data_IF_872015170320
#
_entry.id   IF_872015170320
#
_cell.length_a   1.000
_cell.length_b   1.000
_cell.length_c   1.000
_cell.angle_alpha   90.00
_cell.angle_beta   90.00
_cell.angle_gamma   90.00
#
_symmetry.space_group_name_H-M   'P 1'
#
loop_
_entity.id
_entity.type
_entity.pdbx_description
1 polymer ?
#
# COMPACT_ATOMS: atom_id res chain seq x y z
N UNK A 1 -7.43 -31.33 32.73
CA UNK A 1 -6.33 -30.61 32.19
C UNK A 1 -6.36 -29.42 32.68
N UNK A 2 -5.75 -28.65 33.06
CA UNK A 2 -5.22 -27.61 34.19
C UNK A 2 -5.68 -26.26 33.02
N UNK A 3 -5.79 -25.09 33.48
CA UNK A 3 -6.43 -24.12 32.48
C UNK A 3 -4.85 -23.67 32.39
N UNK A 4 -4.00 -23.32 33.03
CA UNK A 4 -2.35 -23.29 32.56
C UNK A 4 -1.60 -23.59 31.48
N UNK A 5 -2.37 -25.42 31.09
CA UNK A 5 -1.76 -25.89 29.84
C UNK A 5 -2.73 -26.07 28.57
N UNK A 6 -3.85 -25.11 28.93
CA UNK A 6 -4.59 -24.63 27.27
C UNK A 6 -4.02 -23.30 27.02
N UNK A 7 -3.24 -22.45 28.02
CA UNK A 7 -3.24 -20.79 27.70
C UNK A 7 -2.01 -21.60 27.19
N UNK A 8 -0.87 -22.33 27.30
CA UNK A 8 0.52 -22.73 26.77
C UNK A 8 0.20 -22.82 25.43
N UNK A 9 -0.64 -23.99 25.04
CA UNK A 9 -0.79 -24.42 23.69
C UNK A 9 -1.57 -23.17 22.86
N UNK A 10 -2.64 -22.85 23.23
CA UNK A 10 -3.15 -21.68 22.56
C UNK A 10 -1.78 -20.44 22.04
N UNK A 11 -0.96 -20.05 22.88
CA UNK A 11 -0.09 -19.17 22.90
C UNK A 11 0.54 -19.69 21.57
N UNK A 12 1.34 -21.42 22.31
CA UNK A 12 1.62 -21.50 21.16
C UNK A 12 1.07 -21.61 19.36
N UNK A 13 0.23 -22.17 19.28
CA UNK A 13 -0.77 -22.08 18.14
C UNK A 13 -0.96 -20.91 17.50
N UNK A 14 -0.77 -19.51 18.21
CA UNK A 14 -0.70 -18.31 17.98
C UNK A 14 0.32 -17.74 17.20
N UNK A 15 1.33 -18.34 17.53
CA UNK A 15 2.81 -17.83 17.09
C UNK A 15 2.47 -18.97 15.97
N UNK A 16 2.35 -20.38 15.87
CA UNK A 16 2.32 -20.81 14.94
C UNK A 16 1.91 -20.33 13.52
N UNK A 17 0.31 -19.24 13.59
CA UNK A 17 -0.55 -18.77 12.64
C UNK A 17 0.34 -17.19 12.40
N UNK A 18 0.96 -16.57 13.44
CA UNK A 18 1.69 -15.66 13.11
C UNK A 18 2.57 -15.97 11.81
N UNK A 19 3.63 -16.88 12.58
CA UNK A 19 4.53 -17.16 11.31
C UNK A 19 3.85 -17.61 10.62
N UNK A 20 2.86 -18.47 9.97
CA UNK A 20 2.66 -18.63 9.10
C UNK A 20 1.96 -17.40 8.00
N UNK A 21 1.51 -16.65 8.38
CA UNK A 21 0.99 -14.97 8.01
C UNK A 21 1.98 -14.52 7.69
N UNK A 22 3.29 -14.02 8.68
CA UNK A 22 4.36 -13.52 8.13
C UNK A 22 5.40 -14.55 6.75
N UNK A 23 5.24 -15.66 7.22
CA UNK A 23 5.99 -16.34 5.98
C UNK A 23 5.13 -16.36 4.28
N UNK A 24 3.46 -16.02 4.42
CA UNK A 24 2.94 -15.84 3.25
C UNK A 24 3.24 -14.11 2.83
N UNK A 25 3.25 -13.47 3.64
CA UNK A 25 4.17 -11.70 3.57
C UNK A 25 4.55 -11.66 2.28
N UNK A 26 5.84 -12.37 3.31
CA UNK A 26 7.48 -12.44 2.59
C UNK A 26 7.28 -13.29 1.48
N UNK A 27 6.61 -14.56 0.89
CA UNK A 27 6.58 -14.87 -0.36
C UNK A 27 5.75 -13.88 -1.01
N UNK A 28 4.94 -13.11 -0.93
CA UNK A 28 4.15 -12.13 -2.03
C UNK A 28 4.70 -10.89 -1.83
N UNK A 29 6.06 -10.99 -1.49
CA UNK A 29 7.27 -9.59 -1.69
C UNK A 29 8.23 -10.27 -2.69
N UNK A 30 8.47 -11.07 -2.10
CA UNK A 30 9.34 -12.10 -3.84
C UNK A 30 9.00 -11.89 -4.48
N UNK A 31 7.67 -12.20 -5.20
CA UNK A 31 6.88 -12.25 -6.53
C UNK A 31 6.91 -10.58 -6.95
N UNK A 32 6.96 -9.89 -6.33
CA UNK A 32 6.79 -8.41 -6.30
C UNK A 32 8.06 -8.02 -6.63
N UNK A 33 9.31 -8.43 -5.77
CA UNK A 33 10.70 -8.42 -6.49
C UNK A 33 11.36 -8.68 -7.48
N UNK A 34 10.99 -10.15 -7.63
CA UNK A 34 11.23 -10.71 -9.06
C UNK A 34 10.62 -9.94 -9.95
N UNK A 35 9.02 -9.65 -10.25
CA UNK A 35 8.16 -9.30 -10.79
C UNK A 35 9.09 -7.79 -11.71
N UNK A 36 10.14 -6.97 -10.49
CA UNK A 36 10.78 -5.96 -10.52
C UNK A 36 12.21 -6.02 -11.61
N UNK A 37 12.90 -7.28 -10.71
CA UNK A 37 14.33 -7.58 -11.40
C UNK A 37 14.19 -8.73 -12.61
N UNK A 38 13.07 -9.19 -13.02
CA UNK A 38 13.18 -10.08 -14.07
C UNK A 38 12.84 -9.24 -15.78
N UNK A 39 12.35 -8.06 -15.42
CA UNK A 39 11.81 -6.46 -16.77
C UNK A 39 13.04 -5.70 -16.86
N UNK A 40 13.25 -5.88 -18.15
CA UNK A 40 14.60 -4.83 -18.26
C UNK A 40 13.87 -3.64 -18.48
N UNK A 41 14.55 -2.45 -17.93
CA UNK A 41 14.23 -0.89 -18.26
C UNK A 41 14.22 -0.98 -19.54
N UNK A 42 13.19 -0.16 -19.95
CA UNK A 42 13.13 0.23 -21.78
C UNK A 42 13.00 1.49 -21.96
N UNK A 43 13.57 2.16 -22.85
CA UNK A 43 13.58 3.51 -23.11
C UNK A 43 11.48 3.57 -23.90
N UNK A 44 11.26 4.60 -23.92
CA UNK A 44 10.15 5.15 -25.14
C UNK A 44 10.54 4.66 -26.19
N UNK A 45 11.56 5.02 -26.97
CA UNK A 45 11.66 4.69 -28.38
C UNK A 45 11.37 3.18 -28.45
N UNK A 46 12.06 2.31 -27.12
CA UNK A 46 12.32 1.12 -27.56
C UNK A 46 10.81 0.31 -27.58
N UNK A 47 9.99 0.94 -26.74
CA UNK A 47 8.73 0.64 -26.64
C UNK A 47 7.73 0.56 -27.73
N UNK A 48 8.16 1.79 -28.41
CA UNK A 48 7.34 2.18 -29.85
C UNK A 48 7.69 1.18 -31.12
N UNK A 49 9.12 0.88 -30.87
CA UNK A 49 9.53 0.07 -31.59
C UNK A 49 9.26 -1.36 -31.28
N UNK A 50 9.07 -2.19 -30.55
CA UNK A 50 8.55 -3.34 -29.97
C UNK A 50 6.88 -3.32 -30.64
N UNK A 51 6.18 -2.24 -30.21
CA UNK A 51 4.63 -2.02 -30.68
C UNK A 51 4.91 -1.88 -32.44
N UNK A 52 6.20 -1.40 -33.23
CA UNK A 52 5.84 -1.56 -34.81
C UNK A 52 6.36 -2.87 -35.44
N UNK A 53 7.33 -3.25 -34.69
CA UNK A 53 7.50 -4.56 -35.41
C UNK A 53 7.38 -6.04 -35.08
N UNK A 54 6.34 -5.87 -33.54
CA UNK A 54 5.58 -7.29 -33.38
C UNK A 54 4.79 -7.25 -32.94
N UNK A 55 3.57 -6.27 -32.94
CA UNK A 55 2.28 -6.20 -32.19
C UNK A 55 2.29 -6.52 -30.91
N UNK A 56 3.39 -6.77 -29.97
CA UNK A 56 3.18 -7.63 -28.96
C UNK A 56 2.88 -7.25 -27.61
N UNK A 57 1.57 -7.67 -27.85
CA UNK A 57 0.86 -7.40 -26.50
C UNK A 57 0.91 -8.55 -25.47
N UNK A 58 0.92 -7.48 -24.32
CA UNK A 58 1.00 -8.76 -22.98
C UNK A 58 2.30 -9.16 -23.04
N UNK A 59 3.58 -8.26 -23.36
CA UNK A 59 5.03 -8.53 -22.91
C UNK A 59 5.05 -7.17 -21.52
N UNK A 60 5.78 -7.74 -20.60
CA UNK A 60 6.16 -6.99 -19.77
C UNK A 60 6.95 -6.08 -19.93
N UNK A 61 6.69 -4.59 -19.76
CA UNK A 61 7.59 -3.70 -20.01
C UNK A 61 7.80 -2.17 -19.02
N UNK A 62 8.91 -1.97 -18.62
CA UNK A 62 9.57 -1.14 -17.55
C UNK A 62 9.90 0.55 -18.22
N UNK A 63 9.09 1.29 -17.70
CA UNK A 63 10.18 2.71 -17.86
C UNK A 63 10.00 3.42 -16.89
N UNK A 64 10.94 4.73 -17.46
CA UNK A 64 11.28 5.49 -16.00
C UNK A 64 11.39 7.07 -16.41
N UNK A 65 10.58 8.15 -16.34
CA UNK A 65 10.61 9.24 -17.26
C UNK A 65 9.86 10.39 -16.14
N UNK A 66 9.68 11.28 -16.33
CA UNK A 66 8.76 12.64 -15.70
C UNK A 66 6.99 12.37 -16.35
N UNK A 67 6.18 12.73 -15.70
CA UNK A 67 5.18 12.45 -15.70
C UNK A 67 4.86 13.71 -16.38
N UNK A 68 3.92 13.80 -17.77
CA UNK A 68 3.26 14.76 -18.46
C UNK A 68 1.42 14.25 -18.38
N UNK A 69 0.85 15.46 -18.30
CA UNK A 69 -0.68 14.81 -18.40
C UNK A 69 -1.34 16.79 -19.43
N UNK A 70 -2.09 16.28 -20.07
CA UNK A 70 -2.94 17.28 -20.97
C UNK A 70 -4.08 17.67 -20.00
N UNK A 71 -5.01 16.55 -19.40
CA UNK A 71 -5.95 16.66 -18.64
C UNK A 71 -5.57 15.95 -17.16
N UNK A 72 -5.36 16.62 -16.14
CA UNK A 72 -4.64 16.45 -14.76
C UNK A 72 -5.79 16.85 -13.86
N UNK A 73 -5.99 15.87 -12.88
CA UNK A 73 -6.56 16.09 -11.78
C UNK A 73 -5.92 17.39 -10.88
N UNK A 74 -6.55 18.10 -9.72
CA UNK A 74 -6.23 18.72 -8.50
C UNK A 74 -6.32 18.28 -7.56
N UNK A 75 -5.33 18.42 -6.66
CA UNK A 75 -5.45 17.63 -5.48
C UNK A 75 -6.07 18.18 -4.55
N UNK A 76 -6.80 17.53 -3.75
CA UNK A 76 -8.55 18.53 -2.99
C UNK A 76 -7.86 19.45 -1.96
N UNK A 77 -6.33 18.79 -1.07
CA UNK A 77 -6.14 19.65 -0.21
C UNK A 77 -4.84 20.59 -0.54
N UNK A 78 -4.18 20.30 -1.24
CA UNK A 78 -2.52 21.34 -2.02
C UNK A 78 -3.21 22.17 -2.94
N UNK A 79 -4.24 21.68 -3.69
CA UNK A 79 -4.18 22.18 -5.22
C UNK A 79 -3.60 21.57 -6.59
N UNK A 80 -2.65 20.59 -5.86
CA UNK A 80 -1.32 20.79 -7.19
C UNK A 80 -2.09 20.05 -8.06
N UNK A 81 -1.21 19.82 -9.05
CA UNK A 81 -1.84 18.94 -10.57
C UNK A 81 -1.31 17.72 -10.56
N UNK A 82 -1.87 16.97 -10.39
CA UNK A 82 -1.23 15.56 -10.32
C UNK A 82 -2.12 14.36 -11.10
N UNK A 83 -1.70 13.28 -11.96
CA UNK A 83 -2.39 12.14 -12.25
C UNK A 83 -2.89 11.37 -11.35
N UNK A 84 -2.52 10.73 -9.76
CA UNK A 84 -3.49 10.69 -9.22
C UNK A 84 -3.16 10.78 -7.56
N UNK A 85 -4.30 10.55 -6.79
CA UNK A 85 -3.97 11.29 -5.73
C UNK A 85 -5.35 10.12 -4.80
N UNK A 86 -4.75 10.41 -3.65
CA UNK A 86 -5.24 9.89 -2.82
C UNK A 86 -5.23 10.62 -1.13
N UNK A 87 -6.96 10.94 -0.80
CA UNK A 87 -7.11 11.71 -0.02
C UNK A 87 -7.95 11.09 0.88
N UNK A 88 -7.37 11.23 2.54
CA UNK A 88 -7.81 10.79 3.91
C UNK A 88 -8.00 11.64 4.87
N UNK A 89 -9.46 11.92 5.29
CA UNK A 89 -9.92 12.55 6.47
C UNK A 89 -10.21 11.32 7.23
N UNK A 90 -9.29 11.74 8.92
CA UNK A 90 -9.74 10.45 9.82
C UNK A 90 -9.96 11.72 10.89
N UNK A 91 -11.28 11.45 11.43
CA UNK A 91 -11.40 12.17 12.79
C UNK A 91 -11.85 11.64 14.03
N UNK A 92 -11.33 12.18 14.92
CA UNK A 92 -11.70 11.12 16.76
C UNK A 92 -12.56 12.40 16.89
N UNK A 93 -13.33 11.73 18.05
CA UNK A 93 -13.82 12.72 18.80
C UNK A 93 -13.76 12.38 20.15
N UNK A 94 -13.62 13.04 21.52
CA UNK A 94 -13.40 12.29 22.81
C UNK A 94 -14.88 13.66 23.45
N UNK A 95 -15.84 12.83 24.23
CA UNK A 95 -16.70 13.81 25.11
C UNK A 95 -16.77 13.10 26.27
N UNK A 96 -16.93 14.08 27.62
CA UNK A 96 -17.11 13.63 28.74
C UNK A 96 -18.63 13.66 28.79
N UNK A 97 -19.44 12.10 29.47
CA UNK A 97 -20.55 12.64 29.08
C UNK A 97 -21.34 13.60 30.08
N UNK A 98 -22.47 14.39 29.36
CA UNK A 98 -22.78 15.67 29.57
C UNK A 98 -23.74 15.57 31.11
N UNK A 99 -23.75 16.79 31.65
CA UNK A 99 -24.25 16.84 33.02
C UNK A 99 -25.46 15.99 33.75
N UNK A 100 -25.83 15.17 32.51
CA UNK A 100 -27.09 14.66 32.75
C UNK A 100 -27.50 13.06 33.40
N UNK A 101 -26.21 12.89 34.29
CA UNK A 101 -26.47 11.58 35.46
C UNK A 101 -25.97 11.58 36.62
N UNK A 102 -25.75 13.12 37.65
CA UNK A 102 -25.51 12.85 38.46
C UNK A 102 -25.72 11.74 39.66
N UNK A 103 -27.36 10.98 39.15
CA UNK A 103 -28.07 10.07 39.85
C UNK A 103 -27.33 8.82 40.08
N UNK A 104 -26.98 8.45 38.88
CA UNK A 104 -26.14 6.59 38.26
C UNK A 104 -24.93 6.90 38.73
N UNK A 105 -24.36 7.40 39.46
CA UNK A 105 -22.96 6.98 40.52
C UNK A 105 -21.69 6.59 39.28
N UNK A 106 -21.84 6.51 38.47
CA UNK A 106 -20.34 5.65 36.80
C UNK A 106 -20.10 7.12 36.68
N UNK A 107 -18.84 7.67 37.45
CA UNK A 107 -17.95 7.84 37.03
C UNK A 107 -17.23 8.05 35.80
N UNK A 108 -17.20 9.05 34.83
CA UNK A 108 -16.31 9.16 34.03
C UNK A 108 -15.83 8.74 32.38
N UNK A 109 -17.09 8.05 32.07
CA UNK A 109 -17.11 7.33 30.75
C UNK A 109 -16.62 8.41 29.66
N UNK A 110 -15.52 8.81 29.05
CA UNK A 110 -14.99 9.31 27.89
C UNK A 110 -15.60 8.21 26.88
N UNK A 111 -16.38 8.98 26.03
CA UNK A 111 -17.01 8.29 24.95
C UNK A 111 -15.67 8.80 23.99
N UNK A 112 -15.44 7.64 23.06
CA UNK A 112 -14.82 8.18 21.67
C UNK A 112 -15.27 7.24 20.56
N UNK A 113 -15.61 8.00 19.56
CA UNK A 113 -15.98 8.55 18.56
C UNK A 113 -15.18 8.70 17.09
N UNK A 114 -14.92 8.12 16.11
CA UNK A 114 -14.53 8.44 15.51
C UNK A 114 -14.77 8.04 13.37
N UNK A 115 -14.37 8.02 12.52
CA UNK A 115 -14.07 8.07 11.06
C UNK A 115 -13.43 8.59 10.54
N UNK A 116 -13.43 7.62 9.38
CA UNK A 116 -12.51 8.28 8.19
C UNK A 116 -13.17 8.12 6.79
N UNK A 117 -12.77 9.34 5.64
CA UNK A 117 -13.35 9.07 4.65
C UNK A 117 -12.10 9.23 3.70
N UNK A 118 -12.15 8.38 2.54
CA UNK A 118 -11.29 7.93 1.46
C UNK A 118 -11.51 8.60 -0.02
N UNK A 119 -10.65 9.59 -0.36
CA UNK A 119 -11.26 9.67 -2.08
C UNK A 119 -9.77 9.40 -2.53
N UNK A 120 -10.00 8.60 -4.26
CA UNK A 120 -9.03 7.95 -4.36
C UNK A 120 -9.23 8.15 -6.04
N UNK A 121 -8.55 9.03 -6.51
CA UNK A 121 -8.62 9.51 -7.82
C UNK A 121 -7.55 9.35 -9.15
N UNK A 122 -7.68 8.87 -10.71
CA UNK A 122 -6.96 8.58 -11.59
C UNK A 122 -7.27 9.36 -12.49
N UNK A 123 -6.44 9.90 -13.46
CA UNK A 123 -6.68 10.18 -14.70
C UNK A 123 -6.96 9.04 -15.67
N UNK A 124 -7.48 9.01 -16.65
CA UNK A 124 -7.64 8.35 -17.58
C UNK A 124 -6.30 7.70 -18.20
N UNK A 125 -5.84 8.66 -18.49
CA UNK A 125 -4.27 8.15 -19.39
C UNK A 125 -3.27 9.33 -18.85
N UNK A 126 -2.34 9.48 -18.78
CA UNK A 126 -1.07 9.95 -18.47
C UNK A 126 0.53 9.82 -19.61
N UNK A 127 1.54 10.67 -19.69
CA UNK A 127 2.26 10.31 -20.46
C UNK A 127 3.32 10.19 -19.80
N UNK A 128 4.21 9.22 -19.97
CA UNK A 128 5.82 9.24 -19.33
C UNK A 128 6.85 9.43 -20.43
N UNK A 129 7.35 10.64 -19.99
CA UNK A 129 8.72 10.92 -20.98
C UNK A 129 9.69 10.92 -20.08
N UNK A 130 11.16 10.37 -21.42
CA UNK A 130 11.85 10.49 -20.94
C UNK A 130 13.25 11.15 -21.82
N UNK A 131 14.61 10.91 -22.10
CA UNK A 131 15.43 11.56 -22.94
C UNK A 131 14.85 11.28 -24.56
N UNK A 132 14.18 10.08 -24.65
CA UNK A 132 14.11 9.29 -25.69
C UNK A 132 12.64 9.50 -26.47
N UNK A 133 11.64 9.81 -25.90
CA UNK A 133 10.05 10.31 -26.44
C UNK A 133 9.33 10.13 -24.96
N UNK A 134 8.44 9.84 -25.23
CA UNK A 134 7.02 9.89 -24.92
C UNK A 134 6.26 8.20 -25.16
N UNK A 135 6.10 8.03 -24.00
CA UNK A 135 5.03 6.68 -23.72
C UNK A 135 3.56 6.72 -23.24
N UNK A 136 2.36 6.53 -23.72
CA UNK A 136 0.95 6.55 -22.92
C UNK A 136 1.37 5.53 -21.60
N UNK A 137 0.63 5.95 -20.18
CA UNK A 137 0.27 4.64 -19.24
C UNK A 137 -1.58 5.33 -18.99
N UNK A 138 -2.18 3.51 -19.06
CA UNK A 138 -3.30 3.99 -18.79
C UNK A 138 -3.23 3.34 -16.70
N UNK A 139 -3.51 4.29 -15.78
CA UNK A 139 -3.44 3.71 -14.64
C UNK A 139 -4.01 3.40 -13.59
N UNK A 140 -5.35 2.35 -14.53
CA UNK A 140 -6.41 1.84 -14.50
C UNK A 140 -6.30 1.03 -13.62
N UNK A 141 -6.49 0.21 -12.50
CA UNK A 141 -5.90 -1.02 -11.98
C UNK A 141 -4.69 -1.59 -11.85
N UNK A 142 -3.86 -0.47 -11.69
CA UNK A 142 -1.98 -0.31 -11.22
C UNK A 142 -2.57 -0.21 -9.45
N UNK A 143 -1.49 -0.29 -9.02
CA UNK A 143 -0.87 -1.07 -7.69
C UNK A 143 -0.26 0.44 -7.65
N UNK A 144 -0.47 1.80 -6.95
CA UNK A 144 -0.09 3.50 -6.69
C UNK A 144 0.82 3.58 -5.49
N UNK A 145 2.15 3.77 -5.88
CA UNK A 145 2.97 4.00 -4.70
C UNK A 145 3.11 5.51 -4.98
N UNK A 146 1.94 6.15 -4.03
CA UNK A 146 2.09 7.84 -4.02
C UNK A 146 2.83 8.14 -3.15
N UNK A 147 3.25 9.86 -3.56
CA UNK A 147 4.36 10.44 -2.60
C UNK A 147 3.59 11.09 -1.58
N UNK A 148 3.64 11.23 -0.57
CA UNK A 148 3.27 11.84 0.08
C UNK A 148 2.91 13.80 -0.31
N UNK A 149 1.86 14.62 -0.27
CA UNK A 149 1.84 15.87 -0.77
C UNK A 149 2.01 16.73 0.22
N UNK A 150 0.43 16.73 1.12
CA UNK A 150 0.03 17.72 2.26
C UNK A 150 -0.34 16.69 3.18
N UNK A 151 -0.19 17.49 4.32
CA UNK A 151 -0.95 16.66 5.61
C UNK A 151 -1.53 18.03 6.50
N UNK A 152 -2.43 17.75 6.90
CA UNK A 152 -3.11 19.01 8.22
C UNK A 152 -3.46 18.31 9.18
N UNK A 153 -3.55 18.62 10.06
CA UNK A 153 -4.37 17.96 11.52
C UNK A 153 -4.63 19.55 12.37
N UNK A 154 -5.85 19.32 12.65
CA UNK A 154 -6.55 20.65 13.55
C UNK A 154 -7.46 19.86 14.61
N UNK A 155 -7.80 20.54 15.86
CA UNK A 155 -8.22 20.45 16.63
C UNK A 155 -9.03 21.66 17.10
N UNK A 156 -10.50 21.00 17.48
CA UNK A 156 -11.46 21.70 17.46
C UNK A 156 -11.95 21.51 19.02
N UNK A 157 -11.88 22.18 19.92
CA UNK A 157 -12.60 22.71 21.04
C UNK A 157 -14.14 22.62 20.62
N UNK A 158 -15.01 21.95 21.43
CA UNK A 158 -16.09 22.44 21.27
C UNK A 158 -16.99 23.52 22.26
N UNK A 159 -17.34 24.84 22.14
CA UNK A 159 -17.44 25.78 22.88
C UNK A 159 -18.19 25.89 23.89
N UNK A 160 -18.71 24.71 24.57
CA UNK A 160 -19.33 23.80 25.50
C UNK A 160 -18.32 22.77 26.68
N UNK A 161 -17.29 22.86 25.93
CA UNK A 161 -16.20 22.91 27.22
C UNK A 161 -16.02 21.51 27.47
N UNK A 162 -16.53 20.30 26.57
CA UNK A 162 -16.41 18.81 27.09
C UNK A 162 -16.60 17.88 26.07
N UNK A 163 -16.23 18.68 24.73
CA UNK A 163 -15.77 17.80 23.54
C UNK A 163 -14.60 18.05 22.85
N UNK A 164 -13.71 17.45 22.33
CA UNK A 164 -12.27 17.71 21.76
C UNK A 164 -12.59 16.59 20.47
N UNK A 165 -12.20 17.67 18.98
CA UNK A 165 -12.22 16.69 17.99
C UNK A 165 -11.00 16.92 17.25
N UNK A 166 -10.38 15.91 16.93
CA UNK A 166 -9.15 16.14 16.08
C UNK A 166 -9.69 15.69 14.63
N UNK A 167 -9.25 16.03 13.67
CA UNK A 167 -9.05 15.84 12.36
C UNK A 167 -7.67 15.90 11.74
N UNK A 168 -7.62 14.94 11.00
CA UNK A 168 -6.03 14.76 10.26
C UNK A 168 -6.46 14.70 8.97
N UNK A 169 -6.05 15.23 7.72
CA UNK A 169 -6.25 15.18 6.30
C UNK A 169 -4.64 14.98 5.67
N UNK A 170 -4.67 13.98 4.92
CA UNK A 170 -3.48 13.56 4.36
C UNK A 170 -3.72 13.36 2.81
N UNK A 171 -2.96 13.75 2.00
CA UNK A 171 -2.88 13.92 0.56
C UNK A 171 -1.52 12.82 0.25
N UNK A 172 -1.62 12.13 -0.75
CA UNK A 172 -1.05 11.25 -1.58
C UNK A 172 -1.19 11.97 -2.96
N UNK A 173 -0.09 11.30 -4.12
CA UNK A 173 -0.09 11.82 -4.93
C UNK A 173 0.67 11.54 -6.06
N UNK A 174 0.34 11.46 -7.52
CA UNK A 174 1.43 11.57 -8.31
C UNK A 174 1.73 12.96 -9.10
N UNK A 175 2.58 13.75 -8.70
CA UNK A 175 2.24 15.44 -9.04
C UNK A 175 2.75 15.29 -11.01
N UNK A 176 2.52 16.37 -11.78
CA UNK A 176 3.12 16.44 -12.92
C UNK A 176 4.39 16.95 -12.77
N UNK A 177 5.92 16.77 -13.84
CA UNK A 177 6.70 17.08 -14.09
C UNK A 177 7.54 16.36 -12.57
N UNK A 178 7.27 15.29 -12.09
CA UNK A 178 7.83 14.51 -11.17
C UNK A 178 8.25 13.18 -12.00
N UNK A 179 9.54 12.26 -11.52
CA UNK A 179 9.99 11.48 -11.97
C UNK A 179 9.01 10.24 -11.28
N UNK A 180 9.19 9.41 -12.28
CA UNK A 180 8.00 7.87 -12.19
C UNK A 180 8.05 6.91 -12.12
N UNK A 181 7.77 5.70 -11.86
CA UNK A 181 8.60 4.31 -11.93
C UNK A 181 7.01 3.58 -12.50
N UNK A 182 7.27 3.23 -13.60
CA UNK A 182 5.96 2.07 -14.08
C UNK A 182 6.44 0.89 -14.83
N UNK A 183 5.84 -0.49 -14.04
CA UNK A 183 6.19 -1.43 -14.69
C UNK A 183 4.69 -1.77 -14.77
N UNK A 184 5.03 -2.49 -15.97
CA UNK A 184 3.22 -3.03 -16.78
C UNK A 184 3.16 -3.99 -17.79
N UNK A 185 2.48 -3.97 -18.69
CA UNK A 185 2.45 -4.48 -20.03
C UNK A 185 1.93 -4.02 -21.05
N UNK A 186 2.55 -4.22 -22.31
CA UNK A 186 2.53 -3.24 -23.62
C UNK A 186 1.23 -3.81 -23.70
N UNK A 187 0.22 -2.65 -24.00
CA UNK A 187 -1.35 -3.08 -25.19
C UNK A 187 -1.04 -1.90 -26.17
N UNK A 188 -2.28 -1.88 -26.86
CA UNK A 188 -2.75 -0.90 -27.77
C UNK A 188 -4.11 -0.01 -27.40
N UNK A 189 -3.47 1.08 -27.65
CA UNK A 189 -5.13 2.21 -27.78
C UNK A 189 -5.19 3.12 -28.96
N UNK A 190 -5.92 3.01 -29.64
CA UNK A 190 -5.98 3.76 -30.84
C UNK A 190 -4.80 4.21 -31.72
N UNK A 191 -4.13 2.70 -31.76
CA UNK A 191 -2.88 2.37 -32.43
C UNK A 191 -1.79 2.97 -31.93
N UNK A 192 -1.83 3.56 -31.07
CA UNK A 192 -0.43 3.73 -30.20
C UNK A 192 -0.33 2.67 -28.84
N UNK A 193 0.99 2.68 -28.69
CA UNK A 193 1.58 1.73 -27.48
C UNK A 193 1.25 2.31 -26.28
N UNK A 194 0.50 1.43 -25.47
CA UNK A 194 0.26 2.07 -24.06
C UNK A 194 0.80 1.59 -22.93
N UNK A 195 0.82 1.64 -21.92
CA UNK A 195 1.43 0.77 -20.78
C UNK A 195 0.29 0.11 -19.93
N UNK A 196 0.33 -0.55 -19.73
CA UNK A 196 -1.28 -1.09 -18.84
C UNK A 196 -1.29 -2.33 -17.90
N UNK A 197 -2.13 -2.64 -17.10
CA UNK A 197 -2.27 -4.06 -16.59
C UNK A 197 -2.79 -4.82 -17.44
N UNK A 198 -1.61 -6.34 -17.54
CA UNK A 198 -2.07 -7.31 -18.01
C UNK A 198 -3.70 -7.75 -18.15
N UNK A 199 -3.70 -7.76 -19.86
CA UNK A 199 -5.27 -8.31 -20.13
C UNK A 199 -6.01 -9.16 -19.31
N UNK A 200 -5.75 -10.31 -19.65
CA UNK A 200 -6.14 -12.16 -19.52
C UNK A 200 -5.60 -12.50 -18.19
N UNK A 201 -4.31 -11.96 -17.01
CA UNK A 201 -4.00 -12.24 -15.90
C UNK A 201 -3.59 -11.22 -15.11
N UNK A 202 -4.51 -11.40 -14.06
CA UNK A 202 -4.63 -10.59 -12.87
C UNK A 202 -3.56 -10.72 -11.78
N UNK A 203 -2.71 -12.02 -11.94
CA UNK A 203 -1.90 -12.25 -11.19
C UNK A 203 -0.76 -11.41 -11.40
N UNK A 204 -0.40 -10.72 -12.25
CA UNK A 204 0.69 -9.97 -12.88
C UNK A 204 0.96 -8.84 -12.36
N UNK A 205 1.67 -8.17 -11.91
CA UNK A 205 2.07 -7.10 -11.30
C UNK A 205 2.25 -5.68 -12.40
N UNK A 206 1.06 -4.89 -12.12
CA UNK A 206 1.48 -3.39 -12.64
C UNK A 206 1.10 -2.39 -11.68
N UNK A 207 2.67 -1.58 -11.22
CA UNK A 207 2.97 -0.79 -10.58
C UNK A 207 3.38 0.42 -11.02
N UNK A 208 2.95 1.69 -10.99
CA UNK A 208 3.19 2.98 -10.61
C UNK A 208 3.54 3.94 -9.29
N UNK A 209 5.14 3.58 -9.55
CA UNK A 209 5.58 4.37 -8.07
C UNK A 209 6.41 5.56 -8.50
N UNK A 210 6.26 6.70 -7.18
CA UNK A 210 6.97 7.91 -7.38
C UNK A 210 8.71 7.81 -7.23
N UNK A 211 8.73 6.38 -6.28
CA UNK A 211 10.39 5.74 -5.94
C UNK A 211 11.17 5.47 -7.66
N UNK A 212 11.89 5.14 -7.27
CA UNK A 212 13.00 5.15 -8.55
C UNK A 212 13.33 3.21 -8.18
N UNK A 213 12.78 2.08 -9.03
CA UNK A 213 13.89 1.12 -9.21
C UNK A 213 14.57 0.49 -7.66
N UNK A 214 15.66 1.28 -7.34
CA UNK A 214 16.80 0.67 -6.70
C UNK A 214 15.54 1.50 -5.36
N UNK A 215 15.47 2.22 -5.22
CA UNK A 215 14.46 2.53 -4.03
C UNK A 215 13.43 1.50 -3.86
N UNK A 216 12.43 1.18 -5.04
CA UNK A 216 11.65 0.25 -4.44
C UNK A 216 12.05 -1.50 -4.01
N UNK A 217 13.22 -1.74 -4.73
CA UNK A 217 13.91 -3.19 -4.96
C UNK A 217 14.41 -2.77 -3.09
N UNK A 218 15.32 -2.25 -2.34
CA UNK A 218 15.64 -1.71 -0.90
C UNK A 218 14.91 -2.28 0.04
N UNK A 219 13.51 -1.08 -0.56
CA UNK A 219 12.73 -1.28 0.74
C UNK A 219 11.89 -2.82 0.55
N UNK A 220 11.38 -3.43 -0.75
CA UNK A 220 10.75 -4.46 -0.57
C UNK A 220 11.61 -5.91 0.12
N UNK A 221 13.12 -5.76 -0.07
CA UNK A 221 14.75 -6.71 0.05
C UNK A 221 14.28 -6.70 1.94
N UNK A 222 14.60 -5.22 2.33
CA UNK A 222 14.41 -5.04 3.47
C UNK A 222 12.87 -5.38 4.61
N UNK A 223 11.84 -5.37 3.61
CA UNK A 223 10.88 -5.63 4.30
C UNK A 223 10.55 -7.25 4.49
N UNK A 224 10.93 -8.33 3.19
CA UNK A 224 10.61 -9.31 2.93
C UNK A 224 11.60 -10.09 3.69
N UNK A 225 13.34 -9.42 4.25
CA UNK A 225 13.59 -9.99 4.93
C UNK A 225 13.20 -10.00 6.89
N UNK A 226 12.19 -8.64 7.22
CA UNK A 226 12.11 -8.18 8.00
C UNK A 226 10.50 -9.74 8.65
N UNK A 227 10.09 -10.19 7.28
CA UNK A 227 9.02 -11.06 7.44
C UNK A 227 9.69 -12.30 7.86
N UNK A 228 10.59 -12.85 7.53
CA UNK A 228 11.52 -14.15 7.19
C UNK A 228 11.62 -14.08 8.47
N UNK A 229 12.49 -12.72 9.08
CA UNK A 229 13.01 -13.00 10.84
C UNK A 229 11.64 -13.53 11.86
N UNK A 230 10.96 -12.62 11.81
CA UNK A 230 9.78 -13.00 12.29
C UNK A 230 8.98 -14.04 12.51
N UNK A 231 8.95 -14.78 10.95
CA UNK A 231 8.44 -15.98 10.46
C UNK A 231 9.30 -16.74 11.32
N UNK A 232 10.31 -17.06 11.69
CA UNK A 232 11.39 -17.78 12.13
C UNK A 232 11.49 -17.82 13.37
N UNK A 233 11.12 -16.44 13.68
CA UNK A 233 11.25 -16.60 15.35
C UNK A 233 9.70 -17.41 16.05
N UNK A 234 9.04 -16.23 15.75
CA UNK A 234 7.68 -16.96 16.08
C UNK A 234 7.47 -18.57 15.47
N UNK A 235 7.64 -19.58 14.77
CA UNK A 235 7.99 -20.57 13.96
C UNK A 235 8.21 -21.00 15.17
N UNK A 236 9.72 -21.06 15.45
CA UNK A 236 10.66 -22.02 16.28
C UNK A 236 9.59 -21.66 17.83
N UNK A 237 9.77 -20.59 18.25
CA UNK A 237 9.20 -20.21 19.60
C UNK A 237 7.78 -21.49 20.22
N UNK A 238 7.00 -20.91 19.33
CA UNK A 238 5.58 -21.99 18.97
C UNK A 238 5.70 -23.63 18.73
N UNK A 239 6.91 -24.02 18.25
CA UNK A 239 7.22 -25.23 18.05
C UNK A 239 8.00 -26.01 19.15
N UNK A 240 8.70 -24.88 19.65
CA UNK A 240 9.39 -25.11 21.18
C UNK A 240 8.25 -25.37 22.66
N UNK A 241 7.62 -24.38 22.28
CA UNK A 241 6.11 -24.39 23.44
C UNK A 241 5.22 -25.53 23.67
N UNK A 242 5.15 -26.04 22.01
CA UNK A 242 4.08 -27.12 21.92
C UNK A 242 4.80 -28.69 22.55
N UNK A 243 5.95 -28.32 21.66
CA UNK A 243 7.16 -29.94 22.09
C UNK A 243 7.43 -29.90 23.66
N UNK A 244 7.53 -29.04 24.23
CA UNK A 244 8.06 -28.60 25.15
C UNK A 244 6.71 -29.40 26.35
N UNK A 245 5.35 -28.94 25.89
CA UNK A 245 4.56 -29.30 26.53
C UNK A 245 3.96 -30.54 26.25
N UNK A 246 4.47 -31.14 25.50
CA UNK A 246 3.89 -32.72 25.04
C UNK A 246 4.79 -33.76 25.31
N UNK A 247 6.16 -33.22 26.08
CA UNK A 247 7.05 -34.04 26.49
C UNK A 247 6.80 -34.00 28.02
N UNK A 248 6.22 -32.69 28.46
CA UNK A 248 5.65 -33.05 30.02
C UNK A 248 4.32 -34.21 30.36
N UNK A 249 3.54 -34.15 29.18
CA UNK A 249 2.56 -34.75 29.49
C UNK A 249 2.72 -36.21 29.17
N UNK A 250 3.53 -36.65 28.51
CA UNK A 250 4.45 -38.06 28.14
C UNK A 250 5.32 -38.76 29.50
N UNK A 251 5.80 -37.22 30.30
CA UNK A 251 6.76 -37.75 31.58
C UNK A 251 6.06 -38.06 32.58
N UNK A 252 4.65 -38.54 32.59
CA UNK A 252 3.58 -38.41 33.75
C UNK A 252 3.28 -39.61 33.52
#
# INVERSE_FOLDING_TARGET
MTTFNMIILCVGGLLLIVAAFCAAAALRGEDRLLAILDTPTSSALDIQAIHRNNGAYGQPCEVTGVIECDASLSGPLSGQACVAYSHSLTWEEWGKPGIFDKRSGTSDLVYRTGGSEFDDRRTPTFWVRDASGRVLVDPINAELDLQPIDSNYEVVTSGYGDSERRTRREEKGLPLNQPVYVLGYLGERQGQPIIQRHVSDSSKKFLISYRSEQALTRANRLRTAAFYFVAGISGSAGVLLIAWRLLLLRGV
#
